data_IF_836330529574
#
_entry.id   IF_836330529574
#
_cell.length_a   1.000
_cell.length_b   1.000
_cell.length_c   1.000
_cell.angle_alpha   90.00
_cell.angle_beta   90.00
_cell.angle_gamma   90.00
#
_symmetry.space_group_name_H-M   'P 1'
#
loop_
_entity.id
_entity.type
_entity.pdbx_description
1 polymer ?
#
# COMPACT_ATOMS: atom_id res chain seq x y z
N UNK A 1 -1.78 -13.47 7.99
CA UNK A 1 -0.22 -13.70 7.45
C UNK A 1 -0.46 -15.06 6.40
N UNK A 2 -1.50 -15.67 6.38
CA UNK A 2 -1.03 -16.27 5.00
C UNK A 2 -1.93 -16.03 3.93
N UNK A 3 -2.68 -15.21 3.73
CA UNK A 3 -3.22 -14.05 2.72
C UNK A 3 -1.80 -13.52 2.33
N UNK A 4 -0.88 -12.26 3.24
CA UNK A 4 0.44 -11.95 2.66
C UNK A 4 1.53 -13.02 2.18
N UNK A 5 1.80 -14.17 2.41
CA UNK A 5 2.16 -14.82 1.56
C UNK A 5 1.71 -15.26 0.68
N UNK A 6 0.54 -15.45 0.43
CA UNK A 6 0.29 -15.88 -1.23
C UNK A 6 0.04 -14.87 -1.72
N UNK A 7 -0.36 -13.66 -1.29
CA UNK A 7 0.60 -12.72 -2.02
C UNK A 7 1.66 -11.98 -2.84
N UNK A 8 2.52 -12.31 -1.83
CA UNK A 8 4.28 -12.47 -2.44
C UNK A 8 4.45 -13.57 -3.16
N UNK A 9 3.69 -14.70 -3.11
CA UNK A 9 4.36 -15.49 -3.98
C UNK A 9 3.68 -15.71 -5.37
N UNK A 10 2.47 -15.18 -5.30
CA UNK A 10 1.62 -14.70 -6.58
C UNK A 10 2.44 -13.74 -7.41
N UNK A 11 3.38 -12.55 -6.62
CA UNK A 11 3.97 -11.33 -7.11
C UNK A 11 5.22 -12.04 -8.06
N UNK A 12 5.80 -12.64 -6.81
CA UNK A 12 6.66 -13.67 -7.60
C UNK A 12 6.78 -14.60 -8.96
N UNK A 13 5.46 -15.03 -8.74
CA UNK A 13 5.23 -15.72 -10.01
C UNK A 13 5.49 -15.15 -11.35
N UNK A 14 4.33 -13.70 -11.28
CA UNK A 14 4.26 -12.62 -12.34
C UNK A 14 5.68 -12.19 -12.44
N UNK A 15 6.52 -12.12 -11.80
CA UNK A 15 7.85 -11.56 -11.94
C UNK A 15 8.61 -12.19 -12.81
N UNK A 16 8.54 -13.44 -12.44
CA UNK A 16 9.48 -14.48 -13.03
C UNK A 16 8.88 -14.63 -14.81
N UNK A 17 7.42 -14.71 -14.97
CA UNK A 17 7.04 -15.03 -16.47
C UNK A 17 7.45 -13.15 -16.78
N UNK A 18 7.74 -12.51 -16.49
CA UNK A 18 8.21 -10.88 -17.19
C UNK A 18 7.02 -10.13 -17.51
N UNK A 19 5.93 -10.35 -16.82
CA UNK A 19 4.35 -9.70 -17.28
C UNK A 19 4.30 -8.36 -16.14
N UNK A 20 3.31 -7.59 -16.78
CA UNK A 20 3.22 -6.26 -15.94
C UNK A 20 2.20 -6.52 -14.76
N UNK A 21 2.36 -6.46 -13.61
CA UNK A 21 1.89 -6.67 -12.74
C UNK A 21 1.16 -5.39 -11.75
N UNK A 22 0.43 -5.43 -10.97
CA UNK A 22 0.12 -4.44 -10.13
C UNK A 22 0.16 -5.11 -8.49
N UNK A 23 0.38 -4.29 -7.65
CA UNK A 23 0.17 -4.65 -6.04
C UNK A 23 0.08 -3.56 -5.48
N UNK A 24 -0.62 -4.14 -4.11
CA UNK A 24 -1.32 -3.47 -2.93
C UNK A 24 -0.23 -3.47 -1.63
N UNK A 25 -0.23 -2.09 -0.83
CA UNK A 25 0.62 -1.92 0.22
C UNK A 25 -0.22 -1.20 1.27
N UNK A 26 0.04 -0.93 2.67
CA UNK A 26 -0.20 0.22 3.04
C UNK A 26 1.03 1.47 3.37
N UNK A 27 2.11 1.01 2.49
CA UNK A 27 3.56 2.12 2.16
C UNK A 27 3.89 2.25 3.94
N UNK A 28 3.73 1.37 4.41
CA UNK A 28 4.26 1.57 6.26
C UNK A 28 6.38 2.04 6.12
N UNK A 29 6.31 1.72 4.95
CA UNK A 29 8.25 1.72 4.99
C UNK A 29 8.56 2.24 3.48
N UNK A 30 9.71 2.29 3.30
CA UNK A 30 10.58 1.93 2.50
C UNK A 30 10.95 0.52 1.35
N UNK A 31 10.86 -0.42 2.01
CA UNK A 31 10.99 -1.93 1.60
C UNK A 31 10.62 -2.33 0.44
N UNK A 32 9.31 -1.39 -0.62
CA UNK A 32 9.17 -1.82 -1.70
C UNK A 32 10.17 -1.34 -2.52
N UNK A 33 11.07 -0.12 -2.20
CA UNK A 33 11.70 0.78 -3.22
C UNK A 33 12.39 0.11 -4.24
N UNK A 34 13.56 -0.89 -3.42
CA UNK A 34 14.74 -1.63 -4.32
C UNK A 34 13.93 -2.64 -4.96
N UNK A 35 13.42 -3.35 -4.33
CA UNK A 35 12.33 -4.59 -5.33
C UNK A 35 11.66 -3.60 -6.11
N UNK A 36 10.88 -2.74 -6.82
CA UNK A 36 10.54 -1.84 -7.99
C UNK A 36 11.43 -1.44 -8.62
N UNK A 37 12.35 -0.97 -8.06
CA UNK A 37 13.72 -0.74 -8.79
C UNK A 37 14.66 -1.82 -9.31
N UNK A 38 14.80 -2.92 -8.73
CA UNK A 38 14.71 -4.64 -9.82
C UNK A 38 13.62 -4.96 -11.04
N UNK A 39 12.42 -5.07 -10.85
CA UNK A 39 11.32 -4.89 -11.91
C UNK A 39 11.95 -4.20 -12.64
N UNK A 40 11.23 -2.61 -12.47
CA UNK A 40 11.79 -1.91 -13.89
C UNK A 40 13.02 -1.95 -14.53
N UNK A 41 14.23 -2.45 -13.80
CA UNK A 41 15.54 -2.38 -14.68
C UNK A 41 15.57 -3.65 -15.70
N UNK A 42 14.43 -4.61 -15.19
CA UNK A 42 14.37 -5.74 -16.27
C UNK A 42 13.07 -5.77 -17.04
N UNK A 43 12.55 -4.74 -17.18
CA UNK A 43 11.12 -4.01 -17.93
C UNK A 43 9.54 -4.48 -17.57
N UNK A 44 9.93 -4.25 -16.34
CA UNK A 44 8.28 -4.28 -16.07
C UNK A 44 7.53 -3.17 -15.32
N UNK A 45 6.61 -3.15 -16.13
CA UNK A 45 5.55 -1.95 -15.74
C UNK A 45 5.20 -2.27 -14.65
N UNK A 46 5.45 -1.04 -13.32
CA UNK A 46 5.18 -1.43 -12.15
C UNK A 46 3.51 -0.32 -11.87
N UNK A 47 2.85 -0.80 -11.24
CA UNK A 47 1.27 -0.01 -11.13
C UNK A 47 1.31 -0.56 -9.69
N UNK A 48 1.28 0.96 -8.83
CA UNK A 48 0.95 0.75 -7.22
C UNK A 48 -0.46 1.46 -7.04
N UNK A 49 -1.35 0.49 -6.45
CA UNK A 49 -2.31 0.70 -5.60
C UNK A 49 -2.23 0.95 -4.37
N UNK A 50 -2.49 2.58 -3.90
CA UNK A 50 -2.10 2.71 -2.50
C UNK A 50 -3.40 2.61 -1.82
N UNK A 51 -4.26 2.25 -1.06
CA UNK A 51 -5.37 2.21 -0.42
C UNK A 51 -5.17 3.06 0.77
N UNK A 52 -6.14 4.04 0.79
CA UNK A 52 -5.54 5.51 1.64
C UNK A 52 -6.92 5.67 2.64
N UNK A 53 -6.98 6.77 3.46
CA UNK A 53 -8.29 7.05 4.09
C UNK A 53 -8.21 8.12 4.26
N UNK A 54 -9.42 9.03 4.48
CA UNK A 54 -9.48 10.28 4.37
C UNK A 54 -8.74 11.33 5.06
N UNK A 55 -8.86 10.68 6.51
CA UNK A 55 -7.92 11.53 7.35
C UNK A 55 -7.64 9.89 8.45
N UNK A 56 -7.29 10.80 9.67
CA UNK A 56 -6.07 9.87 10.70
C UNK A 56 -7.35 9.40 11.86
N UNK A 57 -8.17 10.21 11.93
CA UNK A 57 -9.53 9.41 12.74
C UNK A 57 -10.16 8.41 11.96
N UNK A 58 -10.17 8.17 10.86
CA UNK A 58 -10.46 6.54 10.55
C UNK A 58 -9.62 5.51 10.44
N UNK A 59 -8.25 6.04 10.21
CA UNK A 59 -7.22 5.11 10.76
C UNK A 59 -7.09 4.92 11.93
N UNK A 60 -7.23 5.63 12.85
CA UNK A 60 -7.65 5.29 14.34
C UNK A 60 -8.99 4.45 14.65
N UNK A 61 -10.33 4.91 14.46
CA UNK A 61 -11.40 3.86 14.43
C UNK A 61 -11.07 2.46 13.89
N UNK A 62 -10.56 2.23 12.69
CA UNK A 62 -9.85 1.17 12.48
C UNK A 62 -9.04 0.53 13.46
N UNK A 63 -8.29 0.50 13.44
CA UNK A 63 -6.99 0.07 14.68
C UNK A 63 -8.14 -0.49 15.88
N UNK A 64 -9.35 0.35 16.18
CA UNK A 64 -9.68 0.32 17.43
C UNK A 64 -10.71 -1.02 17.15
N UNK A 65 -11.06 -0.89 15.99
CA UNK A 65 -12.28 -2.09 15.64
C UNK A 65 -11.54 -3.85 15.71
N UNK A 66 -10.10 -3.49 15.27
CA UNK A 66 -9.53 -4.68 14.95
C UNK A 66 -9.15 -5.41 16.59
N UNK A 67 -8.92 -4.15 17.48
CA UNK A 67 -8.75 -4.33 19.03
C UNK A 67 -9.84 -4.90 19.44
N UNK A 68 -10.80 -4.51 19.30
CA UNK A 68 -12.24 -5.07 19.77
C UNK A 68 -12.84 -6.54 19.07
N UNK A 69 -11.80 -6.74 17.85
CA UNK A 69 -12.11 -8.10 17.34
C UNK A 69 -10.80 -9.24 17.73
N UNK A 70 -10.05 -8.51 18.55
CA UNK A 70 -8.76 -9.23 19.46
C UNK A 70 -7.68 -8.92 18.90
N UNK A 71 -7.30 -7.90 18.02
CA UNK A 71 -6.33 -7.47 17.49
C UNK A 71 -5.13 -6.74 18.47
N UNK A 72 -4.07 -6.64 18.33
CA UNK A 72 -2.96 -5.77 19.14
C UNK A 72 -3.62 -4.07 19.53
N UNK A 73 -3.46 -3.90 20.39
CA UNK A 73 -3.54 -2.48 20.90
C UNK A 73 -2.37 -1.67 20.52
N UNK A 74 -2.58 -0.45 19.78
CA UNK A 74 -1.97 0.47 19.22
C UNK A 74 -1.90 1.64 19.83
N UNK A 75 -1.37 2.90 20.56
CA UNK A 75 -1.37 3.93 21.38
C UNK A 75 -2.12 4.95 19.81
N UNK A 76 -2.46 5.85 19.74
CA UNK A 76 -3.33 6.35 19.11
C UNK A 76 -2.43 7.49 18.08
N UNK A 77 -1.22 8.36 19.22
CA UNK A 77 -0.16 9.14 18.45
C UNK A 77 0.82 8.16 17.16
N UNK A 78 0.69 6.62 17.90
CA UNK A 78 1.65 5.82 16.82
C UNK A 78 0.96 5.75 15.56
N UNK A 79 -0.38 5.74 15.29
CA UNK A 79 -1.02 5.40 14.63
C UNK A 79 -1.34 6.49 13.72
N UNK A 80 -1.92 7.77 14.09
CA UNK A 80 -1.65 9.07 13.62
C UNK A 80 -0.48 9.34 12.42
N UNK A 81 0.76 9.16 13.72
CA UNK A 81 2.14 9.06 13.19
C UNK A 81 2.27 8.43 11.78
N UNK A 82 1.76 6.84 12.07
CA UNK A 82 2.20 6.42 10.69
C UNK A 82 1.04 6.71 9.64
N UNK A 83 0.34 7.00 10.17
CA UNK A 83 -0.86 7.38 8.58
C UNK A 83 -0.39 8.46 7.59
N UNK A 84 0.31 9.68 8.83
CA UNK A 84 1.27 11.07 7.71
C UNK A 84 1.99 10.22 7.25
N UNK A 85 2.79 9.37 8.03
CA UNK A 85 4.14 8.73 7.04
C UNK A 85 4.02 7.90 6.01
N UNK A 86 2.77 6.91 6.18
CA UNK A 86 2.22 6.42 4.31
C UNK A 86 2.08 7.67 3.29
N UNK A 87 1.39 8.66 4.06
CA UNK A 87 1.29 9.51 2.71
C UNK A 87 2.48 9.99 2.72
N UNK A 88 3.48 10.56 3.39
CA UNK A 88 4.70 11.36 3.09
C UNK A 88 5.53 10.44 1.97
N UNK A 89 5.58 9.16 2.38
CA UNK A 89 6.46 7.88 1.74
C UNK A 89 5.82 7.79 0.34
N UNK A 90 4.70 7.70 0.31
CA UNK A 90 3.97 7.90 -1.15
C UNK A 90 4.75 8.95 -2.14
N UNK A 91 4.19 10.00 -1.86
CA UNK A 91 4.48 11.14 -2.18
C UNK A 91 5.94 11.22 -2.21
N UNK A 92 6.68 11.39 -1.67
CA UNK A 92 8.20 11.58 -1.77
C UNK A 92 8.75 10.45 -2.83
N UNK A 93 8.33 9.34 -2.43
CA UNK A 93 9.34 7.80 -3.35
C UNK A 93 8.57 7.37 -4.03
N UNK A 94 7.30 6.74 -4.14
CA UNK A 94 7.23 5.53 -4.53
C UNK A 94 5.96 6.45 -5.72
N UNK A 95 5.14 7.59 -5.73
CA UNK A 95 4.86 8.08 -6.78
C UNK A 95 5.44 8.55 -7.75
N UNK A 96 6.79 8.47 -7.75
CA UNK A 96 7.89 9.30 -8.77
C UNK A 96 8.53 7.86 -9.25
N UNK A 97 8.50 6.67 -8.51
CA UNK A 97 9.33 5.35 -8.92
C UNK A 97 8.47 4.40 -9.80
N UNK A 98 6.87 4.45 -9.54
CA UNK A 98 6.16 3.84 -10.37
C UNK A 98 5.74 4.26 -11.81
N UNK A 99 5.36 3.20 -12.71
CA UNK A 99 5.45 3.91 -13.57
C UNK A 99 3.71 4.41 -13.66
N UNK A 100 2.57 3.45 -12.90
CA UNK A 100 1.40 4.64 -12.98
C UNK A 100 1.04 4.04 -11.09
N UNK A 101 0.23 4.76 -10.67
CA UNK A 101 -0.24 4.79 -9.75
C UNK A 101 -1.90 4.85 -9.50
N UNK A 102 -2.45 4.48 -8.81
CA UNK A 102 -3.84 4.64 -8.65
C UNK A 102 -4.04 4.93 -6.68
N UNK A 103 -4.79 5.97 -6.48
CA UNK A 103 -4.71 6.33 -5.11
C UNK A 103 -6.48 6.01 -4.83
N UNK A 104 -6.53 4.86 -3.86
CA UNK A 104 -7.97 4.60 -3.60
C UNK A 104 -8.69 5.32 -1.97
N UNK A 105 -10.04 5.54 -2.01
CA UNK A 105 -10.28 5.88 -0.82
C UNK A 105 -11.17 4.50 0.20
N UNK A 106 -10.49 4.07 0.77
CA UNK A 106 -10.92 2.15 1.22
C UNK A 106 -11.36 2.65 2.81
N UNK A 107 -12.48 4.14 2.81
CA UNK A 107 -12.98 4.12 4.24
C UNK A 107 -14.43 3.25 3.82
N UNK A 108 -15.19 2.75 2.75
CA UNK A 108 -16.34 1.98 2.73
C UNK A 108 -15.70 0.63 2.22
N UNK A 109 -17.29 -0.30 2.13
CA UNK A 109 -16.94 -1.09 1.89
C UNK A 109 -15.91 -1.76 0.48
N UNK A 110 -16.48 -1.15 -0.88
CA UNK A 110 -15.72 -0.75 -1.67
C UNK A 110 -14.50 0.22 -2.07
N UNK A 111 -13.35 0.23 -1.92
CA UNK A 111 -12.40 1.12 -2.29
C UNK A 111 -12.93 2.36 -3.96
N UNK A 112 -12.59 3.33 -3.60
CA UNK A 112 -13.06 4.13 -4.52
C UNK A 112 -12.03 4.95 -4.94
N UNK A 113 -12.07 5.24 -6.62
CA UNK A 113 -10.53 5.86 -7.11
C UNK A 113 -10.56 7.34 -6.41
N UNK A 114 -9.53 8.03 -5.75
CA UNK A 114 -9.76 9.78 -5.71
C UNK A 114 -8.96 10.05 -6.50
N UNK A 115 -7.54 9.54 -7.07
CA UNK A 115 -6.75 10.05 -8.20
C UNK A 115 -5.92 9.04 -8.41
N UNK A 116 -5.61 9.22 -9.93
CA UNK A 116 -5.06 8.23 -10.18
C UNK A 116 -3.86 9.15 -11.85
N UNK A 117 -2.77 8.22 -11.96
CA UNK A 117 -1.73 9.17 -12.64
C UNK A 117 -2.23 9.34 -14.12
N UNK A 118 -2.69 10.54 -14.37
CA UNK A 118 -2.70 10.63 -16.16
C UNK A 118 -1.75 10.50 -17.31
#
# INVERSE_FOLDING_TARGET
LEAGKLFLKTMNAIVANRKSFAFETTLSGLNYVEQIKKWKKIGYEVILYYLSLPNEEMAVKRVQLRVAQGGHNVPVDVIKRRYHRGWKIFLDHYKALVDTWVIFDNSGNIPKVVEEKS
#
